data_IF_279093023002
#
_entry.id   IF_279093023002
#
_cell.length_a   1.000
_cell.length_b   1.000
_cell.length_c   1.000
_cell.angle_alpha   90.00
_cell.angle_beta   90.00
_cell.angle_gamma   90.00
#
_symmetry.space_group_name_H-M   'P 1'
#
loop_
_entity.id
_entity.type
_entity.pdbx_description
1 polymer ?
#
# COMPACT_ATOMS: atom_id res chain seq x y z
N UNK A 1 39.85 -9.81 -0.54
CA UNK A 1 38.96 -10.83 -0.84
C UNK A 1 38.11 -11.89 0.12
N UNK A 2 38.79 -12.69 1.28
CA UNK A 2 38.18 -13.00 2.56
C UNK A 2 36.17 -12.18 2.63
N UNK A 3 36.24 -10.78 3.01
CA UNK A 3 35.37 -10.36 3.35
C UNK A 3 34.12 -10.19 2.05
N UNK A 4 34.67 -10.28 1.11
CA UNK A 4 33.81 -10.35 -0.38
C UNK A 4 32.95 -11.81 -0.10
N UNK A 5 33.64 -13.00 -0.02
CA UNK A 5 33.01 -14.00 -0.39
C UNK A 5 32.36 -14.53 1.34
N UNK A 6 32.39 -13.43 2.12
CA UNK A 6 31.85 -13.73 3.85
C UNK A 6 30.15 -13.35 2.99
N UNK A 7 30.14 -12.26 2.40
CA UNK A 7 28.82 -11.54 2.24
C UNK A 7 28.10 -12.27 1.38
N UNK A 8 29.07 -12.98 0.33
CA UNK A 8 28.09 -13.94 -0.63
C UNK A 8 27.58 -14.84 0.17
N UNK A 9 28.24 -15.60 0.96
CA UNK A 9 27.62 -16.92 2.07
C UNK A 9 26.63 -16.48 2.67
N UNK A 10 27.12 -15.23 3.53
CA UNK A 10 25.88 -14.81 4.24
C UNK A 10 24.68 -14.34 3.16
N UNK A 11 24.71 -14.24 1.94
CA UNK A 11 23.65 -13.70 1.00
C UNK A 11 23.02 -15.46 0.48
N UNK A 12 23.53 -15.69 0.22
CA UNK A 12 23.51 -17.36 0.16
C UNK A 12 22.34 -17.68 1.16
N UNK A 13 23.15 -18.08 2.89
CA UNK A 13 22.34 -18.25 3.72
C UNK A 13 20.22 -17.62 3.89
N UNK A 14 20.44 -16.20 4.16
CA UNK A 14 19.84 -15.55 4.02
C UNK A 14 18.67 -16.14 2.37
N UNK A 15 19.23 -16.44 1.36
CA UNK A 15 18.56 -16.47 0.22
C UNK A 15 17.90 -17.97 1.57
N UNK A 16 18.35 -18.88 1.32
CA UNK A 16 17.83 -20.14 1.81
C UNK A 16 17.24 -20.27 2.87
N UNK A 17 17.06 -19.49 3.93
CA UNK A 17 16.66 -19.33 4.93
C UNK A 17 15.50 -18.55 5.27
N UNK A 18 15.52 -17.20 4.36
CA UNK A 18 14.17 -15.92 4.13
C UNK A 18 13.77 -16.21 3.23
N UNK A 19 14.24 -16.71 1.83
CA UNK A 19 13.05 -16.28 0.73
C UNK A 19 12.82 -17.94 0.38
N UNK A 20 13.22 -18.97 0.41
CA UNK A 20 12.72 -20.10 0.03
C UNK A 20 11.63 -20.44 0.73
N UNK A 21 11.21 -20.36 2.15
CA UNK A 21 10.18 -20.92 2.84
C UNK A 21 8.74 -20.60 2.40
N UNK A 22 8.91 -18.72 2.33
CA UNK A 22 7.75 -18.32 2.07
C UNK A 22 7.50 -17.99 0.49
N UNK A 23 7.93 -18.71 -0.67
CA UNK A 23 7.88 -18.58 -1.96
C UNK A 23 7.55 -19.72 -2.10
N UNK A 24 7.91 -21.19 -1.89
CA UNK A 24 7.66 -22.31 -1.56
C UNK A 24 6.18 -22.40 -0.87
N UNK A 25 6.12 -21.57 0.07
CA UNK A 25 4.56 -21.58 0.62
C UNK A 25 3.90 -21.11 -0.16
N UNK A 26 4.09 -19.58 -1.11
CA UNK A 26 3.23 -19.30 -2.83
C UNK A 26 3.23 -20.13 -3.54
N UNK A 27 3.97 -20.96 -3.65
CA UNK A 27 3.83 -22.00 -4.75
C UNK A 27 3.13 -23.03 -4.57
N UNK A 28 2.65 -22.92 -3.54
CA UNK A 28 2.16 -24.45 -3.15
C UNK A 28 0.54 -24.66 -2.91
N UNK A 29 0.28 -23.53 -2.20
CA UNK A 29 -0.83 -22.79 -1.36
C UNK A 29 -1.44 -21.34 -1.96
N UNK A 30 -2.67 -21.45 -1.79
CA UNK A 30 -3.28 -20.15 -2.28
C UNK A 30 -3.82 -19.28 -1.27
N UNK A 31 -3.97 -17.75 -1.14
CA UNK A 31 -3.75 -17.24 0.26
C UNK A 31 -4.31 -16.37 -0.64
N UNK A 32 -5.10 -15.14 0.23
CA UNK A 32 -6.17 -14.25 -0.32
C UNK A 32 -6.22 -13.18 -1.39
N UNK A 33 -5.06 -12.50 -1.94
CA UNK A 33 -4.84 -11.39 -2.69
C UNK A 33 -4.24 -11.81 -3.91
N UNK A 34 -3.78 -13.16 -4.17
CA UNK A 34 -3.49 -12.96 -5.65
C UNK A 34 -5.08 -13.63 -6.22
N UNK A 35 -5.62 -14.50 -5.84
CA UNK A 35 -7.00 -14.70 -6.26
C UNK A 35 -7.48 -13.59 -6.82
N UNK A 36 -7.85 -12.63 -6.03
CA UNK A 36 -8.54 -11.50 -6.48
C UNK A 36 -7.92 -10.70 -7.43
N UNK A 37 -6.64 -10.44 -7.51
CA UNK A 37 -6.24 -9.86 -9.20
C UNK A 37 -6.15 -10.99 -10.08
N UNK A 38 -5.94 -12.22 -10.32
CA UNK A 38 -6.84 -12.95 -11.07
C UNK A 38 -8.05 -13.37 -11.69
N UNK A 39 -8.74 -12.88 -10.90
CA UNK A 39 -10.10 -13.11 -10.83
C UNK A 39 -10.63 -11.69 -11.72
N UNK A 40 -10.49 -10.48 -10.75
CA UNK A 40 -11.04 -9.51 -11.85
C UNK A 40 -9.94 -9.43 -13.28
N UNK A 41 -8.73 -10.03 -13.78
CA UNK A 41 -8.33 -10.19 -14.57
C UNK A 41 -8.73 -10.82 -15.91
N UNK A 42 -9.82 -11.83 -14.68
CA UNK A 42 -10.70 -12.88 -15.95
C UNK A 42 -11.72 -12.07 -16.23
N UNK A 43 -12.66 -11.45 -15.11
CA UNK A 43 -13.56 -10.56 -15.57
C UNK A 43 -13.34 -9.58 -16.61
N UNK A 44 -12.09 -8.73 -15.90
CA UNK A 44 -11.84 -8.07 -17.10
C UNK A 44 -11.74 -8.17 -18.83
N UNK A 45 -11.27 -10.21 -18.87
CA UNK A 45 -10.95 -10.50 -20.41
C UNK A 45 -12.67 -10.79 -20.81
N UNK A 46 -13.26 -11.05 -19.74
CA UNK A 46 -15.00 -11.63 -20.16
C UNK A 46 -15.79 -10.62 -20.65
N UNK A 47 -15.22 -9.33 -20.29
CA UNK A 47 -16.31 -8.13 -20.39
C UNK A 47 -17.37 -7.80 -19.45
N UNK A 48 -17.17 -8.53 -18.35
CA UNK A 48 -18.25 -7.77 -17.17
C UNK A 48 -17.93 -6.74 -16.83
N UNK A 49 -19.19 -5.97 -16.37
CA UNK A 49 -19.37 -4.83 -15.93
C UNK A 49 -18.56 -4.43 -14.66
N UNK A 50 -17.75 -3.26 -14.71
CA UNK A 50 -16.67 -2.75 -13.82
C UNK A 50 -17.38 -2.89 -12.42
N UNK A 51 -18.76 -2.71 -12.22
CA UNK A 51 -18.86 -2.31 -11.06
C UNK A 51 -19.09 -3.37 -9.94
N UNK A 52 -19.16 -4.86 -10.75
CA UNK A 52 -19.31 -6.38 -9.89
C UNK A 52 -17.63 -6.16 -9.81
N UNK A 53 -16.80 -5.75 -10.16
CA UNK A 53 -15.09 -5.82 -9.35
C UNK A 53 -15.69 -5.42 -7.56
N UNK A 54 -16.48 -4.13 -7.40
CA UNK A 54 -16.56 -3.82 -6.23
C UNK A 54 -18.33 -3.98 -5.22
N UNK A 55 -18.84 -4.91 -5.98
CA UNK A 55 -19.95 -5.69 -5.80
C UNK A 55 -19.95 -7.26 -5.17
N UNK A 56 -19.22 -7.29 -3.65
CA UNK A 56 -18.99 -8.30 -2.66
C UNK A 56 -19.25 -9.52 -3.37
N UNK A 57 -21.36 -9.71 -3.56
CA UNK A 57 -21.47 -10.92 -3.67
C UNK A 57 -21.30 -11.71 -5.70
N UNK A 58 -20.99 -10.65 -6.32
CA UNK A 58 -20.73 -10.66 -7.44
C UNK A 58 -19.47 -10.93 -7.97
N UNK A 59 -18.37 -10.22 -6.80
CA UNK A 59 -16.95 -10.35 -7.38
C UNK A 59 -16.59 -12.35 -6.56
N UNK A 60 -17.03 -12.12 -5.53
CA UNK A 60 -17.01 -13.98 -4.68
C UNK A 60 -17.23 -14.87 -5.69
N UNK A 61 -18.68 -14.43 -6.23
CA UNK A 61 -19.51 -15.50 -7.01
C UNK A 61 -18.11 -15.68 -8.31
N UNK A 62 -17.65 -14.95 -9.16
CA UNK A 62 -16.17 -14.78 -9.53
C UNK A 62 -15.29 -15.85 -9.55
N UNK A 63 -14.40 -15.64 -8.29
CA UNK A 63 -13.70 -16.35 -7.06
C UNK A 63 -14.53 -17.65 -7.39
N UNK A 64 -15.15 -18.01 -6.96
CA UNK A 64 -15.46 -19.70 -6.83
C UNK A 64 -16.01 -20.06 -8.52
N UNK A 65 -16.50 -19.09 -9.75
CA UNK A 65 -16.20 -19.37 -11.16
C UNK A 65 -14.53 -19.95 -11.80
N UNK A 66 -13.38 -18.57 -10.72
CA UNK A 66 -12.43 -19.14 -11.28
C UNK A 66 -11.40 -20.11 -10.95
N UNK A 67 -12.30 -20.95 -9.62
CA UNK A 67 -11.79 -22.28 -9.40
C UNK A 67 -11.12 -22.02 -7.83
N UNK A 68 -11.13 -20.73 -7.04
CA UNK A 68 -10.72 -20.49 -6.30
C UNK A 68 -10.99 -21.43 -4.32
N UNK A 69 -12.21 -21.90 -4.47
CA UNK A 69 -12.98 -22.70 -3.68
C UNK A 69 -13.58 -21.67 -2.51
N UNK A 70 -13.07 -21.91 -1.80
CA UNK A 70 -13.63 -21.09 -0.45
C UNK A 70 -12.66 -20.24 0.11
N UNK A 71 -11.89 -19.96 -0.95
CA UNK A 71 -10.92 -18.66 -0.89
C UNK A 71 -12.09 -17.16 -0.67
N UNK A 72 -11.81 -16.11 0.41
CA UNK A 72 -12.46 -15.22 0.21
C UNK A 72 -11.71 -14.30 -0.02
N UNK A 73 -12.55 -13.06 -0.64
CA UNK A 73 -11.99 -11.98 -1.52
C UNK A 73 -12.57 -10.58 -1.72
N UNK A 74 -11.59 -9.66 -1.98
CA UNK A 74 -12.39 -8.23 -2.43
C UNK A 74 -11.25 -7.60 -3.73
N UNK A 75 -12.15 -6.45 -4.30
CA UNK A 75 -11.13 -5.62 -4.94
C UNK A 75 -11.34 -4.26 -4.81
N UNK A 76 -11.81 -3.72 -3.72
CA UNK A 76 -11.51 -2.89 -3.01
C UNK A 76 -10.58 -2.55 -2.12
N UNK A 77 -9.49 -1.64 -2.32
CA UNK A 77 -9.61 -0.22 -2.94
C UNK A 77 -8.97 -0.72 -4.28
N UNK A 78 -8.54 -1.37 -5.07
CA UNK A 78 -7.93 -1.59 -6.24
C UNK A 78 -8.67 -0.43 -7.34
N UNK A 79 -8.20 0.40 -8.33
CA UNK A 79 -8.10 0.82 -9.16
C UNK A 79 -9.03 -0.42 -10.55
N UNK A 80 -9.74 -0.25 -11.37
CA UNK A 80 -10.26 -1.09 -12.32
C UNK A 80 -9.19 -1.27 -13.05
N UNK A 81 -8.06 -0.84 -14.02
CA UNK A 81 -6.53 -1.06 -14.56
C UNK A 81 -5.65 -2.01 -13.54
N UNK A 82 -5.71 -2.20 -12.00
CA UNK A 82 -4.58 -2.51 -11.06
C UNK A 82 -4.62 -4.14 -11.59
N UNK A 83 -5.95 -4.77 -12.53
CA UNK A 83 -5.82 -6.24 -12.69
C UNK A 83 -5.01 -6.48 -14.12
N UNK A 84 -4.64 -5.50 -14.97
CA UNK A 84 -4.08 -5.34 -16.16
C UNK A 84 -2.81 -6.14 -16.16
N UNK A 85 -1.74 -6.25 -15.69
CA UNK A 85 -0.61 -6.96 -15.21
C UNK A 85 -0.43 -8.63 -15.31
N UNK A 86 -2.08 -8.66 -14.73
CA UNK A 86 -2.73 -9.89 -14.74
C UNK A 86 -3.50 -10.51 -15.95
N UNK A 87 -4.13 -9.59 -16.42
CA UNK A 87 -4.93 -10.21 -17.90
C UNK A 87 -3.90 -11.29 -18.89
N UNK A 88 -3.03 -10.90 -18.93
CA UNK A 88 -2.02 -12.13 -19.60
C UNK A 88 -2.05 -13.68 -18.80
N UNK A 89 -2.20 -13.60 -17.63
CA UNK A 89 -1.90 -14.32 -16.99
C UNK A 89 -3.62 -14.98 -16.70
N UNK A 90 -4.70 -14.43 -17.02
CA UNK A 90 -5.65 -15.37 -16.73
C UNK A 90 -6.17 -16.34 -17.57
N UNK A 91 -5.42 -16.55 -18.54
CA UNK A 91 -5.32 -17.41 -19.36
C UNK A 91 -5.47 -18.96 -18.80
N UNK A 92 -4.81 -18.92 -18.15
CA UNK A 92 -3.81 -20.12 -17.60
C UNK A 92 -4.91 -20.78 -16.29
N UNK A 93 -4.44 -21.91 -16.30
CA UNK A 93 -5.14 -22.44 -14.69
C UNK A 93 -4.62 -21.57 -13.44
N UNK A 94 -5.54 -21.55 -12.33
CA UNK A 94 -5.33 -20.59 -11.49
C UNK A 94 -3.87 -20.64 -10.81
N UNK A 95 -4.01 -22.07 -10.52
CA UNK A 95 -2.30 -22.49 -9.78
C UNK A 95 -1.16 -21.75 -10.20
N UNK A 96 -1.29 -22.23 -12.04
CA UNK A 96 -0.12 -21.84 -12.77
C UNK A 96 -0.02 -20.69 -13.07
N UNK A 97 -0.93 -19.79 -12.88
CA UNK A 97 -1.15 -18.16 -13.15
C UNK A 97 -0.27 -17.93 -11.64
N UNK A 98 -0.74 -17.98 -10.47
CA UNK A 98 0.01 -17.87 -9.66
C UNK A 98 1.51 -18.09 -9.62
N UNK A 99 1.98 -19.28 -9.94
CA UNK A 99 3.43 -19.82 -10.24
C UNK A 99 3.84 -18.88 -11.03
N UNK A 100 3.65 -18.35 -12.15
CA UNK A 100 4.37 -17.66 -13.26
C UNK A 100 4.57 -16.26 -12.59
N UNK A 101 3.37 -15.69 -11.77
CA UNK A 101 3.58 -14.26 -11.32
C UNK A 101 4.77 -14.58 -9.94
N UNK A 102 4.81 -15.45 -9.38
CA UNK A 102 5.73 -15.62 -8.63
C UNK A 102 7.13 -15.62 -9.08
N UNK A 103 7.33 -16.49 -10.42
CA UNK A 103 8.51 -16.67 -10.75
C UNK A 103 9.18 -14.50 -11.47
N UNK A 104 7.83 -14.46 -12.12
CA UNK A 104 8.00 -13.14 -12.25
C UNK A 104 8.15 -11.96 -11.06
N UNK A 105 7.86 -11.83 -10.12
CA UNK A 105 8.15 -11.00 -8.83
C UNK A 105 9.45 -11.56 -8.27
N UNK A 106 10.04 -12.69 -8.41
CA UNK A 106 11.47 -13.04 -7.82
C UNK A 106 12.86 -12.16 -9.23
N UNK A 107 12.33 -12.49 -10.29
CA UNK A 107 12.71 -11.58 -11.87
C UNK A 107 12.61 -10.32 -11.26
N UNK A 108 11.84 -9.42 -10.75
CA UNK A 108 11.49 -8.05 -10.53
C UNK A 108 12.28 -7.58 -9.48
N UNK A 109 12.14 -8.59 -8.24
CA UNK A 109 13.12 -8.25 -6.62
C UNK A 109 14.64 -8.17 -7.44
N UNK A 110 15.25 -9.24 -7.96
CA UNK A 110 16.47 -9.20 -8.39
C UNK A 110 17.13 -8.21 -9.49
N UNK A 111 15.81 -8.01 -10.53
CA UNK A 111 16.24 -6.73 -11.51
C UNK A 111 16.35 -5.65 -10.56
N UNK A 112 15.37 -5.27 -9.77
CA UNK A 112 15.35 -4.19 -8.86
C UNK A 112 16.78 -3.71 -7.73
N UNK A 113 17.20 -5.40 -7.20
CA UNK A 113 18.10 -5.17 -6.64
C UNK A 113 19.72 -5.09 -7.30
N UNK A 114 19.77 -5.27 -8.78
CA UNK A 114 20.91 -5.45 -9.86
C UNK A 114 21.05 -3.71 -10.14
N UNK A 115 19.80 -3.26 -10.11
CA UNK A 115 19.71 -1.83 -10.77
C UNK A 115 20.18 -0.66 -9.69
N UNK A 116 19.75 -0.92 -8.22
CA UNK A 116 20.36 -0.35 -6.89
C UNK A 116 22.08 -0.44 -6.55
N UNK A 117 22.38 -1.72 -6.86
CA UNK A 117 23.45 -2.19 -7.05
C UNK A 117 24.32 -1.11 -7.54
N UNK A 118 23.84 -0.77 -9.20
CA UNK A 118 24.45 0.14 -10.09
C UNK A 118 24.30 1.45 -9.34
N UNK A 119 23.24 1.99 -8.63
CA UNK A 119 22.87 3.37 -8.47
C UNK A 119 23.86 3.45 -7.29
N UNK A 120 24.12 2.59 -6.31
CA UNK A 120 23.88 3.31 -5.19
C UNK A 120 25.65 2.64 -4.61
N UNK A 121 26.07 2.17 -5.79
CA UNK A 121 27.79 1.21 -5.81
C UNK A 121 28.10 0.71 -4.43
N UNK A 122 26.48 0.07 -3.49
CA UNK A 122 26.66 -0.83 -2.45
C UNK A 122 26.71 -2.32 -3.08
N UNK A 123 27.66 -2.89 -2.63
CA UNK A 123 27.57 -4.57 -2.60
C UNK A 123 26.67 -5.35 -3.09
N UNK A 124 26.36 -5.95 -4.21
CA UNK A 124 24.85 -6.67 -4.06
C UNK A 124 24.67 -7.51 -3.58
N UNK A 125 25.33 -8.43 -2.83
CA UNK A 125 25.10 -9.49 -1.60
C UNK A 125 24.73 -8.32 -0.77
N UNK A 126 25.40 -7.27 0.09
CA UNK A 126 24.54 -6.29 0.76
C UNK A 126 23.24 -6.30 0.76
N UNK A 127 22.97 -5.92 -0.46
CA UNK A 127 21.47 -5.30 -0.81
C UNK A 127 20.37 -6.84 -0.63
N UNK A 128 20.93 -7.83 -1.17
CA UNK A 128 20.23 -9.14 -1.10
C UNK A 128 20.02 -9.43 0.69
N UNK A 129 21.04 -9.68 1.07
CA UNK A 129 20.71 -9.34 2.32
C UNK A 129 19.97 -8.28 3.55
N UNK A 130 20.14 -7.41 3.02
CA UNK A 130 19.04 -5.76 3.43
C UNK A 130 17.54 -6.32 2.76
N UNK A 131 17.29 -6.99 1.60
CA UNK A 131 16.06 -7.04 1.11
C UNK A 131 15.26 -8.18 1.86
N UNK A 132 16.48 -8.88 2.28
CA UNK A 132 15.99 -10.84 2.81
C UNK A 132 15.79 -10.23 4.50
N UNK A 133 16.46 -9.45 5.05
CA UNK A 133 16.36 -9.30 6.16
C UNK A 133 15.10 -8.43 6.53
N UNK A 134 14.29 -7.84 5.79
CA UNK A 134 12.57 -7.09 5.90
C UNK A 134 11.92 -8.41 5.70
N UNK A 135 11.81 -9.88 6.01
CA UNK A 135 11.62 -11.40 6.45
C UNK A 135 10.08 -11.14 5.64
N UNK A 136 9.08 -10.23 6.69
CA UNK A 136 7.85 -10.31 6.90
C UNK A 136 7.21 -9.70 5.47
N UNK A 137 7.95 -8.40 5.19
CA UNK A 137 7.31 -7.92 3.52
C UNK A 137 8.05 -8.81 2.50
N UNK A 138 9.02 -9.27 2.80
CA UNK A 138 9.10 -10.06 1.31
C UNK A 138 8.47 -11.01 1.67
N UNK A 139 8.11 -12.29 2.47
CA UNK A 139 7.28 -13.03 2.68
C UNK A 139 5.85 -12.89 2.10
N UNK A 140 5.60 -12.39 2.78
CA UNK A 140 3.89 -11.48 2.31
C UNK A 140 3.81 -11.28 0.79
N UNK A 141 4.68 -10.62 0.27
CA UNK A 141 4.60 -10.30 -1.07
C UNK A 141 4.97 -11.64 -2.22
N UNK A 142 5.51 -13.01 -1.31
CA UNK A 142 5.82 -14.28 -2.22
C UNK A 142 4.25 -15.14 -1.89
N UNK A 143 4.13 -15.39 -0.68
CA UNK A 143 2.70 -16.31 0.10
C UNK A 143 1.12 -15.56 -0.51
N UNK A 144 1.25 -14.17 -0.48
CA UNK A 144 0.12 -13.59 -1.47
C UNK A 144 -0.25 -13.11 -2.47
N UNK A 145 0.95 -13.62 -3.09
CA UNK A 145 1.00 -12.98 -4.51
C UNK A 145 1.14 -11.66 -4.84
N UNK A 146 1.56 -10.86 -3.89
CA UNK A 146 1.50 -9.55 -4.39
C UNK A 146 2.33 -8.66 -4.94
N UNK A 147 1.81 -7.43 -5.43
CA UNK A 147 2.43 -6.59 -6.60
C UNK A 147 3.40 -5.58 -6.18
N UNK A 148 3.89 -6.23 -5.14
CA UNK A 148 5.25 -5.13 -4.30
C UNK A 148 6.45 -5.22 -4.55
N UNK A 149 6.62 -5.98 -5.38
CA UNK A 149 7.89 -6.60 -6.05
C UNK A 149 8.27 -6.02 -7.22
N UNK A 150 7.22 -6.22 -8.34
CA UNK A 150 6.75 -4.88 -9.35
C UNK A 150 6.82 -3.98 -9.51
N UNK A 151 5.96 -3.28 -8.24
CA UNK A 151 6.28 -1.86 -8.13
C UNK A 151 7.48 -1.25 -7.26
N UNK A 152 8.36 -2.03 -7.19
CA UNK A 152 9.84 -1.47 -6.15
C UNK A 152 10.74 -1.82 -7.84
N UNK A 153 10.39 -2.67 -8.38
CA UNK A 153 11.02 -2.72 -9.94
C UNK A 153 10.88 -1.69 -10.71
N UNK A 154 9.81 -1.21 -11.18
CA UNK A 154 9.27 0.14 -11.94
C UNK A 154 9.78 1.61 -11.49
N UNK A 155 9.38 1.41 -10.01
CA UNK A 155 10.34 2.75 -9.15
C UNK A 155 11.43 3.01 -9.35
N UNK A 156 12.09 1.74 -9.39
CA UNK A 156 13.65 1.83 -9.28
C UNK A 156 13.87 2.07 -11.04
N UNK A 157 13.30 1.58 -11.72
CA UNK A 157 13.78 1.88 -13.44
C UNK A 157 13.27 3.04 -13.03
N UNK A 158 12.05 3.64 -12.58
CA UNK A 158 11.87 5.11 -13.16
C UNK A 158 13.06 6.19 -12.10
N UNK A 159 13.58 5.81 -11.52
CA UNK A 159 14.40 6.53 -10.63
C UNK A 159 15.58 6.37 -11.48
N UNK A 160 16.35 5.25 -11.76
CA UNK A 160 16.80 5.22 -12.59
C UNK A 160 17.58 6.17 -13.90
N UNK A 161 15.70 5.94 -14.64
CA UNK A 161 15.79 6.97 -15.93
C UNK A 161 16.06 8.39 -15.19
N UNK A 162 15.69 8.98 -14.39
CA UNK A 162 15.83 10.11 -13.91
C UNK A 162 16.82 10.66 -13.10
N UNK A 163 17.69 9.74 -12.73
CA UNK A 163 18.92 9.90 -13.01
C UNK A 163 19.94 10.03 -13.91
N UNK A 164 19.31 9.17 -15.12
CA UNK A 164 20.14 9.29 -16.36
C UNK A 164 19.71 10.65 -17.38
N UNK A 165 18.47 11.36 -16.84
CA UNK A 165 18.30 12.07 -17.45
C UNK A 165 17.41 11.87 -18.37
N UNK A 166 16.17 10.88 -18.09
CA UNK A 166 15.69 10.06 -19.46
C UNK A 166 14.55 10.32 -18.67
N UNK A 167 14.06 11.58 -18.34
CA UNK A 167 12.59 12.48 -17.10
C UNK A 167 11.74 11.66 -17.94
N UNK A 168 11.16 12.25 -19.71
CA UNK A 168 9.96 11.52 -19.66
C UNK A 168 9.44 10.06 -19.82
N UNK A 169 10.46 9.43 -20.26
CA UNK A 169 10.12 7.99 -19.64
C UNK A 169 10.35 7.73 -18.53
N UNK A 170 10.67 8.34 -17.38
CA UNK A 170 10.63 7.89 -15.88
C UNK A 170 8.92 8.26 -15.65
N UNK A 171 8.58 9.55 -16.24
CA UNK A 171 7.69 10.18 -15.81
C UNK A 171 5.58 8.80 -16.36
N UNK A 172 6.56 8.45 -17.33
CA UNK A 172 5.23 7.47 -18.41
C UNK A 172 5.47 6.27 -17.06
N UNK A 173 6.06 5.67 -16.83
CA UNK A 173 6.55 4.36 -15.60
C UNK A 173 5.88 4.85 -14.74
N UNK A 174 6.06 6.02 -13.75
CA UNK A 174 5.43 6.65 -12.56
C UNK A 174 4.14 6.74 -12.69
N UNK A 175 3.45 7.32 -14.04
CA UNK A 175 1.76 7.62 -14.26
C UNK A 175 1.51 6.53 -14.42
N UNK A 176 2.13 5.48 -15.30
CA UNK A 176 1.11 3.78 -15.57
C UNK A 176 1.47 3.44 -14.07
N UNK A 177 1.99 3.42 -13.27
CA UNK A 177 1.79 2.50 -11.99
C UNK A 177 0.84 4.05 -10.91
N UNK A 178 0.57 4.89 -10.89
CA UNK A 178 -0.27 5.77 -10.41
C UNK A 178 -1.27 5.07 -10.97
N UNK A 179 -2.11 4.95 -11.99
CA UNK A 179 -3.03 4.16 -12.28
C UNK A 179 -3.64 2.67 -11.80
N UNK A 180 -2.58 2.05 -12.26
CA UNK A 180 -2.54 0.96 -11.44
C UNK A 180 -2.71 0.69 -10.02
N UNK A 181 -2.00 1.43 -8.85
CA UNK A 181 -1.97 1.35 -8.10
C UNK A 181 -1.78 2.60 -6.95
N UNK A 182 -1.86 3.37 -7.21
CA UNK A 182 -1.93 4.88 -6.78
C UNK A 182 -0.64 5.50 -5.86
N UNK A 183 -0.13 5.33 -5.45
CA UNK A 183 1.26 4.97 -4.80
C UNK A 183 2.36 6.40 -5.44
N UNK A 184 2.18 6.62 -6.47
CA UNK A 184 3.18 7.08 -7.62
C UNK A 184 2.19 8.48 -7.68
N UNK A 185 0.97 8.35 -7.55
CA UNK A 185 0.00 10.06 -7.05
C UNK A 185 0.65 11.06 -7.02
N UNK A 186 1.44 11.20 -5.93
CA UNK A 186 2.12 12.40 -5.19
C UNK A 186 3.20 12.44 -6.01
N UNK A 187 4.52 11.99 -6.86
CA UNK A 187 4.79 12.78 -7.55
C UNK A 187 4.71 13.68 -8.88
N UNK A 188 3.37 13.78 -9.19
CA UNK A 188 2.76 14.44 -10.14
C UNK A 188 2.85 15.89 -8.61
N UNK A 189 2.86 16.49 -7.66
CA UNK A 189 2.97 17.47 -6.75
C UNK A 189 4.28 17.37 -6.59
N UNK A 190 4.99 16.50 -6.65
CA UNK A 190 6.51 16.59 -6.41
C UNK A 190 7.38 17.11 -7.71
N UNK A 191 7.18 16.69 -8.80
CA UNK A 191 7.24 17.03 -10.14
C UNK A 191 7.02 18.48 -10.53
N UNK A 192 5.85 18.81 -10.24
CA UNK A 192 5.24 20.30 -10.26
C UNK A 192 5.84 21.70 -9.38
N UNK A 193 5.90 20.63 -8.41
CA UNK A 193 6.85 21.94 -7.00
C UNK A 193 8.19 22.12 -7.45
N UNK A 194 9.17 20.88 -8.11
CA UNK A 194 10.45 21.00 -8.39
C UNK A 194 10.19 21.64 -10.04
N UNK A 195 9.18 22.01 -10.57
CA UNK A 195 9.26 22.64 -12.02
C UNK A 195 9.94 21.48 -12.92
N UNK A 196 9.62 20.33 -13.00
CA UNK A 196 10.10 19.39 -13.62
C UNK A 196 9.21 19.09 -14.46
N UNK A 197 8.70 19.35 -15.11
CA UNK A 197 7.85 19.25 -16.45
C UNK A 197 7.85 18.33 -17.43
N UNK A 198 8.81 18.00 -17.37
CA UNK A 198 9.30 16.67 -18.39
C UNK A 198 8.64 15.04 -18.02
N UNK A 199 8.73 14.96 -16.93
CA UNK A 199 8.17 13.89 -15.74
C UNK A 199 7.39 13.66 -15.21
N UNK A 200 6.37 15.19 -15.41
CA UNK A 200 5.20 15.52 -15.19
C UNK A 200 4.60 15.54 -16.38
N UNK A 201 4.98 15.46 -17.83
CA UNK A 201 3.97 15.06 -19.13
C UNK A 201 3.87 14.07 -19.18
N UNK A 202 5.17 13.29 -18.80
CA UNK A 202 5.20 11.67 -18.98
C UNK A 202 4.10 10.93 -17.83
N UNK A 203 4.01 11.26 -16.81
CA UNK A 203 2.92 10.96 -15.70
C UNK A 203 1.09 11.34 -15.98
N UNK A 204 1.30 12.34 -16.84
CA UNK A 204 0.07 12.47 -17.27
C UNK A 204 -0.03 12.25 -18.93
N UNK A 205 0.35 12.00 -19.42
CA UNK A 205 0.26 11.44 -20.28
C UNK A 205 -0.11 10.09 -20.42
N UNK A 206 0.90 9.25 -19.91
CA UNK A 206 0.55 7.64 -19.73
C UNK A 206 -0.70 7.56 -18.43
N UNK A 207 -1.01 8.45 -17.49
CA UNK A 207 -1.97 8.62 -16.73
C UNK A 207 -3.13 8.51 -17.54
N UNK A 208 -3.52 9.83 -18.71
CA UNK A 208 -4.39 9.89 -19.24
C UNK A 208 -4.86 9.05 -20.30
N UNK A 209 -3.41 8.33 -21.07
CA UNK A 209 -3.69 7.38 -22.21
C UNK A 209 -4.18 5.94 -21.05
N UNK A 210 -3.82 5.47 -20.30
CA UNK A 210 -4.45 4.80 -19.54
C UNK A 210 -5.96 4.61 -19.00
N UNK A 211 -6.25 6.10 -18.35
CA UNK A 211 -7.24 6.30 -18.10
C UNK A 211 -8.39 6.17 -19.40
N UNK A 212 -7.92 6.99 -20.30
CA UNK A 212 -8.89 6.75 -21.47
C UNK A 212 -9.03 5.37 -22.22
N UNK A 213 -8.25 4.38 -22.20
CA UNK A 213 -8.00 3.19 -22.23
C UNK A 213 -9.55 2.49 -21.26
N UNK A 214 -8.97 2.80 -20.67
CA UNK A 214 -9.81 2.27 -19.14
C UNK A 214 -11.38 2.29 -19.36
N UNK A 215 -11.58 3.86 -19.79
CA UNK A 215 -12.68 4.37 -20.03
C UNK A 215 -13.42 3.90 -21.32
N UNK A 216 -12.92 3.77 -22.66
CA UNK A 216 -12.84 2.90 -23.62
C UNK A 216 -13.39 0.84 -23.53
N UNK A 217 -13.09 0.73 -22.55
CA UNK A 217 -13.42 -0.82 -22.15
C UNK A 217 -14.67 -0.88 -21.48
N UNK A 218 -15.03 -0.40 -20.22
CA UNK A 218 -15.76 -0.29 -19.38
C UNK A 218 -16.97 0.79 -19.61
N UNK A 219 -16.53 1.73 -20.14
CA UNK A 219 -17.55 3.12 -19.92
C UNK A 219 -17.38 4.06 -18.80
N UNK A 220 -17.80 5.39 -19.40
CA UNK A 220 -17.36 6.29 -18.05
C UNK A 220 -18.33 6.48 -16.99
N UNK A 221 -19.92 6.14 -17.20
CA UNK A 221 -20.38 5.44 -15.91
C UNK A 221 -19.69 4.71 -14.96
N UNK A 222 -18.87 3.71 -15.16
CA UNK A 222 -18.58 2.94 -14.09
C UNK A 222 -17.53 3.25 -13.28
N UNK A 223 -16.60 4.37 -14.53
CA UNK A 223 -15.61 5.02 -13.88
C UNK A 223 -16.11 6.13 -12.68
N UNK A 224 -17.19 7.29 -12.92
CA UNK A 224 -18.22 7.68 -11.98
C UNK A 224 -17.97 6.98 -10.84
N UNK A 225 -19.24 6.03 -11.00
CA UNK A 225 -19.03 5.26 -9.89
C UNK A 225 -18.02 4.80 -8.88
N UNK A 226 -17.03 4.52 -9.56
CA UNK A 226 -15.61 4.01 -8.55
C UNK A 226 -15.18 5.68 -8.14
N UNK A 227 -15.17 6.85 -8.81
CA UNK A 227 -14.76 8.20 -8.19
C UNK A 227 -15.46 8.66 -7.15
N UNK A 228 -16.48 8.12 -7.38
CA UNK A 228 -17.77 8.79 -6.23
C UNK A 228 -18.07 8.18 -5.48
N UNK A 229 -18.12 6.77 -5.10
CA UNK A 229 -18.92 5.46 -4.19
C UNK A 229 -17.17 5.33 -4.02
N UNK A 230 -16.58 4.63 -4.80
CA UNK A 230 -15.64 3.52 -3.95
C UNK A 230 -14.15 4.16 -3.31
N UNK A 231 -14.01 4.47 -4.49
CA UNK A 231 -12.74 5.75 -3.82
C UNK A 231 -12.65 6.36 -2.38
N UNK A 232 -14.44 7.43 -2.04
CA UNK A 232 -14.17 7.97 -1.05
C UNK A 232 -14.25 7.04 0.07
N UNK A 233 -15.24 6.00 0.20
CA UNK A 233 -14.99 4.79 1.09
C UNK A 233 -13.76 4.32 1.21
N UNK A 234 -12.98 4.00 0.12
CA UNK A 234 -11.77 3.18 0.30
C UNK A 234 -10.60 4.19 1.24
N UNK A 235 -10.73 5.72 0.95
CA UNK A 235 -10.20 6.89 1.52
C UNK A 235 -10.25 7.19 3.03
N UNK A 236 -12.13 7.02 3.08
CA UNK A 236 -12.54 6.77 4.77
C UNK A 236 -11.89 5.15 5.28
N UNK A 237 -11.30 4.37 4.85
CA UNK A 237 -10.58 2.88 5.30
C UNK A 237 -11.70 2.01 5.09
N UNK A 238 -12.51 2.47 4.86
CA UNK A 238 -14.04 1.60 4.87
C UNK A 238 -13.97 -0.27 4.32
N UNK A 239 -12.56 -0.44 4.02
CA UNK A 239 -12.38 -1.73 3.17
C UNK A 239 -11.40 -2.57 3.72
N UNK A 240 -11.23 -2.19 4.76
CA UNK A 240 -9.95 -2.47 6.44
C UNK A 240 -10.73 -2.47 7.32
N UNK A 241 -10.07 -3.39 8.40
CA UNK A 241 -10.79 -3.15 10.21
C UNK A 241 -9.85 -1.61 10.38
N UNK A 242 -10.96 -0.83 10.75
CA UNK A 242 -10.18 0.82 11.01
C UNK A 242 -9.37 0.50 12.16
N UNK A 243 -9.86 -0.02 13.26
CA UNK A 243 -9.12 -0.98 14.40
C UNK A 243 -7.88 -1.23 14.54
N UNK A 244 -7.62 -2.32 13.34
CA UNK A 244 -6.36 -3.74 13.64
C UNK A 244 -4.93 -2.84 13.51
N UNK A 245 -4.54 -2.75 14.93
CA UNK A 245 -3.22 -2.63 15.02
C UNK A 245 -2.37 -3.66 13.74
N UNK A 246 -2.64 -4.94 13.37
CA UNK A 246 -1.82 -5.27 12.39
C UNK A 246 -1.59 -4.16 11.10
N UNK A 247 -2.68 -3.56 10.74
CA UNK A 247 -2.37 -2.13 9.45
C UNK A 247 -1.78 -1.28 9.84
N UNK A 248 -0.68 -0.64 10.59
CA UNK A 248 -0.41 0.46 10.86
C UNK A 248 -0.38 1.49 10.22
N UNK A 249 -1.26 2.36 9.98
CA UNK A 249 -1.27 3.60 9.59
C UNK A 249 -1.45 4.42 10.78
N UNK A 250 -1.67 5.97 9.89
CA UNK A 250 -2.03 7.16 11.05
C UNK A 250 -3.78 6.83 11.27
N UNK A 251 -4.04 6.56 10.33
CA UNK A 251 -5.50 6.81 10.83
C UNK A 251 -5.86 5.53 11.88
N UNK A 252 -5.21 3.92 11.81
CA UNK A 252 -5.55 3.09 12.78
C UNK A 252 -5.04 3.61 13.61
N UNK A 253 -3.49 3.99 14.25
CA UNK A 253 -2.96 4.59 14.92
C UNK A 253 -4.04 5.66 15.88
N UNK A 254 -4.71 6.50 15.58
CA UNK A 254 -6.00 7.67 16.12
C UNK A 254 -6.98 7.16 16.53
N UNK A 255 -7.37 6.32 15.66
CA UNK A 255 -8.48 5.19 15.80
C UNK A 255 -8.80 4.22 17.17
N UNK A 256 -7.79 3.32 17.11
CA UNK A 256 -7.77 2.68 18.29
C UNK A 256 -7.55 2.96 19.42
N UNK A 257 -6.70 4.08 19.76
CA UNK A 257 -6.93 4.75 21.46
C UNK A 257 -8.31 5.53 21.52
N UNK A 258 -8.75 6.37 20.20
CA UNK A 258 -10.28 7.35 20.49
C UNK A 258 -11.34 7.36 20.23
N UNK A 259 -11.70 6.08 19.65
CA UNK A 259 -12.79 5.99 18.71
C UNK A 259 -13.58 4.47 19.47
N UNK A 260 -14.20 4.83 20.40
CA UNK A 260 -15.05 3.50 20.71
C UNK A 260 -16.21 2.66 19.44
N UNK A 261 -15.75 1.31 19.19
CA UNK A 261 -16.76 0.87 18.18
C UNK A 261 -17.35 -0.64 19.39
N UNK A 262 -18.84 -0.81 19.53
CA UNK A 262 -18.47 -2.07 20.26
C UNK A 262 -18.13 -3.61 20.09
N UNK A 263 -18.24 -3.77 18.56
CA UNK A 263 -17.59 -5.12 18.09
C UNK A 263 -16.30 -5.00 17.87
N UNK A 264 -15.39 -4.21 17.28
CA UNK A 264 -14.00 -3.98 16.69
C UNK A 264 -13.23 -3.79 17.75
N UNK A 265 -13.42 -2.55 18.46
CA UNK A 265 -12.66 -1.80 19.52
C UNK A 265 -13.30 -1.19 20.56
N UNK A 266 -14.13 -2.24 21.93
CA UNK A 266 -15.14 -2.09 22.52
C UNK A 266 -14.26 -1.03 23.81
N UNK A 267 -12.90 -0.72 24.37
CA UNK A 267 -12.07 -0.36 25.04
C UNK A 267 -11.14 0.66 24.52
N UNK A 268 -11.36 1.61 23.76
CA UNK A 268 -10.09 2.45 23.63
C UNK A 268 -10.23 3.58 25.07
N UNK A 269 -9.10 4.21 25.32
CA UNK A 269 -8.44 4.89 25.93
C UNK A 269 -9.21 6.08 26.50
N UNK A 270 -9.93 6.76 25.61
CA UNK A 270 -10.36 7.37 25.64
C UNK A 270 -11.67 7.43 24.07
N UNK A 271 -13.18 7.83 24.46
CA UNK A 271 -14.16 8.19 23.01
C UNK A 271 -14.37 9.58 22.83
N UNK A 272 -13.23 9.50 21.58
CA UNK A 272 -13.35 11.30 21.47
C UNK A 272 -12.71 11.02 19.80
N UNK A 273 -14.47 10.59 19.11
CA UNK A 273 -14.31 10.77 17.58
C UNK A 273 -14.05 12.31 16.86
N UNK A 274 -14.85 13.27 17.57
CA UNK A 274 -13.89 14.31 16.75
C UNK A 274 -13.26 14.96 16.90
N UNK A 275 -11.87 13.78 17.88
CA UNK A 275 -10.27 13.87 18.00
C UNK A 275 -9.74 13.17 16.86
N UNK A 276 -10.43 12.32 16.41
CA UNK A 276 -9.73 11.31 15.26
C UNK A 276 -9.88 12.40 13.83
N UNK A 277 -11.48 12.65 13.78
CA UNK A 277 -11.81 13.41 13.09
C UNK A 277 -11.05 14.68 12.39
N UNK A 278 -10.69 15.09 13.28
CA UNK A 278 -9.88 16.46 13.50
C UNK A 278 -8.27 16.13 13.13
N UNK A 279 -7.59 14.88 14.17
CA UNK A 279 -6.23 14.83 14.03
C UNK A 279 -5.41 14.03 12.31
N UNK A 280 -6.50 12.94 11.54
CA UNK A 280 -6.22 12.71 10.99
C UNK A 280 -5.99 13.32 9.72
N UNK A 281 -7.06 13.90 9.13
CA UNK A 281 -7.03 14.79 7.74
C UNK A 281 -5.60 16.08 8.48
N UNK A 282 -5.27 16.40 9.78
CA UNK A 282 -4.14 17.13 10.12
C UNK A 282 -2.83 16.88 9.56
N UNK A 283 -2.96 15.48 10.59
CA UNK A 283 -1.64 14.57 10.19
C UNK A 283 -1.29 14.44 8.69
N UNK A 284 -2.52 13.55 8.00
CA UNK A 284 -1.48 13.38 6.94
C UNK A 284 -1.81 14.32 5.47
N UNK A 285 -2.39 15.77 6.02
CA UNK A 285 -2.15 17.02 4.58
C UNK A 285 -0.82 17.42 5.22
N UNK A 286 -0.55 17.42 6.48
CA UNK A 286 0.53 18.58 7.04
C UNK A 286 2.12 17.69 6.87
N UNK A 287 1.85 16.23 6.37
CA UNK A 287 3.05 15.71 6.29
C UNK A 287 3.80 15.37 5.09
N UNK A 288 2.97 15.76 4.14
CA UNK A 288 3.41 15.80 2.44
C UNK A 288 3.29 17.27 2.31
N UNK A 289 2.36 17.99 2.52
CA UNK A 289 2.55 19.50 2.41
C UNK A 289 3.62 20.15 3.05
N UNK A 290 4.14 19.50 4.31
CA UNK A 290 5.42 20.28 4.98
C UNK A 290 7.07 19.30 4.20
N UNK A 291 6.93 18.47 3.81
CA UNK A 291 7.72 17.58 2.57
C UNK A 291 7.64 18.56 1.93
N UNK A 292 7.03 18.92 0.78
CA UNK A 292 6.94 19.56 -0.39
C UNK A 292 7.07 21.36 -0.43
N UNK A 293 7.02 21.76 0.77
CA UNK A 293 7.12 23.40 1.41
C UNK A 293 8.70 22.90 1.57
N UNK A 294 9.37 22.28 2.22
CA UNK A 294 10.45 21.98 3.05
C UNK A 294 11.56 21.56 1.18
N UNK A 295 10.84 21.14 0.27
CA UNK A 295 11.97 20.50 -0.69
C UNK A 295 12.33 22.15 -1.40
N UNK A 296 13.98 22.06 -1.81
CA UNK A 296 14.54 23.02 -2.61
C UNK A 296 13.14 22.87 -4.12
N UNK A 297 13.35 23.85 -4.52
CA UNK A 297 12.42 24.36 -5.63
C UNK A 297 13.45 24.60 -6.82
N UNK A 298 14.85 24.05 -6.63
CA UNK A 298 15.95 23.79 -7.88
C UNK A 298 15.31 22.37 -8.47
N UNK A 299 15.75 22.40 -9.81
CA UNK A 299 15.43 21.38 -10.89
C UNK A 299 16.55 20.36 -10.51
N UNK A 300 17.37 20.21 -9.37
CA UNK A 300 18.45 18.97 -9.07
C UNK A 300 17.36 18.07 -7.99
N UNK A 301 17.67 16.62 -8.92
CA UNK A 301 16.72 15.89 -8.19
C UNK A 301 17.72 15.03 -7.45
N UNK A 302 17.94 15.36 -6.12
CA UNK A 302 19.14 14.94 -5.24
C UNK A 302 18.58 12.80 -5.14
N UNK A 303 19.12 12.15 -4.66
CA UNK A 303 18.67 10.73 -4.36
C UNK A 303 18.10 10.92 -2.93
N UNK A 304 18.76 11.90 -1.89
CA UNK A 304 18.63 11.96 -0.43
C UNK A 304 16.77 12.08 -0.65
N UNK A 305 16.16 13.45 -1.47
CA UNK A 305 15.50 13.76 -1.79
C UNK A 305 13.67 13.07 -2.31
N UNK A 306 14.33 12.47 -2.70
CA UNK A 306 13.73 11.41 -3.53
C UNK A 306 13.26 10.31 -2.14
N UNK A 307 14.61 10.35 -1.56
CA UNK A 307 14.13 8.95 -0.61
C UNK A 307 13.38 9.49 0.67
N UNK A 308 13.46 10.38 1.24
CA UNK A 308 12.62 11.49 1.72
C UNK A 308 11.18 11.27 1.51
N UNK A 309 11.28 11.78 -0.01
CA UNK A 309 9.85 11.82 -0.19
C UNK A 309 9.30 10.24 -0.55
N UNK A 310 9.80 9.71 -0.88
CA UNK A 310 9.31 8.09 -0.98
C UNK A 310 9.28 7.45 0.52
N UNK A 311 9.41 8.04 1.81
CA UNK A 311 9.59 7.67 3.25
C UNK A 311 7.91 8.02 3.67
N UNK A 312 8.29 9.32 3.09
CA UNK A 312 6.33 10.16 3.19
C UNK A 312 5.18 9.47 2.83
N UNK A 313 5.69 8.99 1.50
CA UNK A 313 4.27 8.51 0.58
C UNK A 313 3.91 7.01 1.45
N UNK A 314 5.18 6.44 2.42
CA UNK A 314 4.89 5.23 2.79
C UNK A 314 3.82 5.18 4.06
N UNK A 315 4.32 6.22 4.77
CA UNK A 315 3.97 7.27 5.84
C UNK A 315 2.96 7.52 5.93
N UNK A 316 2.50 8.03 5.25
CA UNK A 316 0.70 8.86 4.95
C UNK A 316 -0.04 7.92 3.86
N UNK A 317 0.02 6.74 3.70
CA UNK A 317 -0.26 5.73 2.74
C UNK A 317 -1.57 5.36 3.91
N UNK A 318 -2.87 5.04 3.45
CA UNK A 318 -4.35 5.13 4.15
C UNK A 318 -4.15 4.03 4.44
N UNK A 319 -4.15 3.02 4.01
CA UNK A 319 -3.58 0.93 3.62
C UNK A 319 -2.37 0.75 3.24
N UNK A 320 -1.70 0.43 4.80
CA UNK A 320 -0.62 -0.10 4.38
C UNK A 320 -0.48 -1.97 5.35
N UNK A 321 -0.23 -2.35 4.55
CA UNK A 321 -0.10 -3.83 5.18
C UNK A 321 1.38 -3.69 5.21
N UNK A 322 2.43 -4.68 5.75
CA UNK A 322 3.65 -5.02 5.76
C UNK A 322 3.79 -5.34 4.55
N UNK A 323 3.48 -6.21 3.65
CA UNK A 323 4.39 -6.68 2.37
C UNK A 323 4.54 -5.01 1.80
N UNK A 324 3.86 -4.01 1.91
CA UNK A 324 3.62 -2.45 1.24
C UNK A 324 5.39 -1.99 1.64
N UNK A 325 5.98 -2.41 2.66
CA UNK A 325 7.49 -1.77 3.28
C UNK A 325 8.59 -2.66 2.44
N UNK A 326 8.55 -3.45 1.64
CA UNK A 326 9.22 -3.58 0.86
C UNK A 326 9.95 -2.27 -0.48
N UNK A 327 9.27 -1.61 -0.25
CA UNK A 327 9.74 -0.35 -1.25
C UNK A 327 10.44 0.91 -0.50
N UNK A 328 10.61 0.40 0.86
CA UNK A 328 11.28 1.12 1.68
C UNK A 328 12.51 0.85 0.98
N UNK A 329 12.75 -0.31 0.53
CA UNK A 329 14.31 -1.06 0.18
C UNK A 329 15.03 -0.16 -0.56
N UNK A 330 13.97 0.72 -1.44
CA UNK A 330 14.73 1.77 -2.25
C UNK A 330 15.04 2.95 -1.77
N UNK A 331 14.09 3.81 -1.30
CA UNK A 331 15.25 4.76 -0.53
C UNK A 331 15.97 4.29 0.26
N UNK A 332 15.71 3.49 1.19
CA UNK A 332 16.82 2.58 2.69
C UNK A 332 18.40 2.68 1.70
N UNK A 333 18.62 2.04 0.36
CA UNK A 333 19.84 2.20 -0.45
C UNK A 333 20.29 3.26 -0.79
N UNK A 334 19.54 4.02 -1.08
CA UNK A 334 19.64 5.37 -1.42
C UNK A 334 20.50 6.48 -0.51
N UNK A 335 20.39 6.27 0.72
CA UNK A 335 20.62 6.95 2.05
C UNK A 335 21.87 6.14 2.36
N UNK A 336 21.99 5.04 2.35
CA UNK A 336 23.30 4.19 3.03
C UNK A 336 24.50 3.96 1.97
N UNK A 337 24.17 4.53 0.77
CA UNK A 337 25.46 4.98 0.03
C UNK A 337 26.38 5.83 0.54
N UNK A 338 25.85 7.45 1.32
CA UNK A 338 26.56 8.11 1.60
C UNK A 338 26.37 8.12 3.20
N UNK A 339 26.09 7.26 3.98
CA UNK A 339 26.08 6.91 5.05
C UNK A 339 26.95 7.58 6.20
N UNK A 340 27.42 8.30 7.34
CA UNK A 340 28.19 7.40 7.97
C UNK A 340 27.75 6.29 8.91
N UNK A 341 28.92 5.84 9.50
CA UNK A 341 28.63 4.20 10.36
C UNK A 341 27.48 4.21 11.32
N UNK A 342 27.61 5.35 11.68
CA UNK A 342 26.09 5.51 12.70
C UNK A 342 24.86 5.81 12.07
N UNK A 343 24.92 6.41 10.90
CA UNK A 343 23.59 6.76 10.30
C UNK A 343 23.02 5.41 9.78
N UNK A 344 24.26 4.45 9.03
CA UNK A 344 23.84 3.59 8.59
C UNK A 344 23.43 2.54 9.99
N UNK A 345 23.95 1.83 10.78
CA UNK A 345 23.35 1.47 11.48
C UNK A 345 21.58 1.84 12.18
N UNK A 346 21.33 3.02 12.34
CA UNK A 346 20.24 3.91 12.45
C UNK A 346 19.47 3.24 11.57
N UNK A 347 19.40 3.66 10.00
CA UNK A 347 18.99 3.24 8.30
C UNK A 347 18.06 1.86 8.93
N UNK A 348 19.81 0.50 8.90
CA UNK A 348 19.33 -0.29 8.99
C UNK A 348 17.89 -0.76 9.89
N UNK A 349 18.61 -0.31 11.26
CA UNK A 349 17.73 -0.38 12.33
C UNK A 349 16.17 -0.03 12.50
N UNK A 350 16.13 1.25 11.64
CA UNK A 350 14.51 1.40 11.09
C UNK A 350 13.97 0.66 10.40
N UNK A 351 14.41 0.17 9.30
CA UNK A 351 14.13 -0.61 8.34
C UNK A 351 13.72 -1.75 8.60
N UNK A 352 14.62 -2.45 9.68
CA UNK A 352 14.50 -3.49 10.42
C UNK A 352 13.16 -3.43 10.80
N UNK A 353 12.71 -2.73 11.42
CA UNK A 353 11.99 -2.01 12.75
C UNK A 353 10.54 -1.98 11.99
N UNK A 354 10.64 -1.67 10.89
CA UNK A 354 9.27 -1.44 10.05
C UNK A 354 9.26 -2.69 9.08
N UNK A 355 9.94 -3.44 8.72
CA UNK A 355 9.67 -4.83 7.67
C UNK A 355 9.67 -6.12 8.44
N UNK A 356 9.91 -6.00 9.63
CA UNK A 356 10.24 -8.12 10.48
C UNK A 356 8.74 -7.54 11.03
N UNK A 357 7.72 -8.49 11.59
CA UNK A 357 7.22 -8.66 12.50
C UNK A 357 7.57 -8.33 13.97
N UNK A 358 6.35 -7.64 14.48
CA UNK A 358 6.82 -7.02 15.99
C UNK A 358 5.70 -8.35 16.51
N UNK A 359 6.42 -8.81 18.22
CA UNK A 359 5.48 -9.65 19.21
C UNK A 359 3.74 -8.59 19.27
N UNK A 360 3.10 -9.24 18.96
CA UNK A 360 1.53 -8.94 18.97
C UNK A 360 1.48 -8.35 20.17
N UNK A 361 2.15 -7.66 21.12
CA UNK A 361 1.96 -7.18 22.44
C UNK A 361 2.29 -5.66 22.23
N UNK A 362 3.29 -5.56 20.91
CA UNK A 362 3.80 -4.24 20.73
C UNK A 362 2.67 -3.35 19.36
N UNK A 363 1.94 -4.35 18.43
CA UNK A 363 1.05 -3.85 17.41
C UNK A 363 0.17 -2.69 18.09
N UNK A 364 -0.23 -2.76 19.21
CA UNK A 364 -1.41 -1.13 19.81
C UNK A 364 -0.41 -0.09 19.86
N UNK A 365 0.84 0.16 20.11
CA UNK A 365 1.20 1.21 20.02
C UNK A 365 1.73 1.26 18.85
N UNK A 366 1.51 0.83 17.73
CA UNK A 366 2.09 0.88 16.32
C UNK A 366 3.34 1.50 16.25
N UNK A 367 4.43 0.97 16.68
CA UNK A 367 5.66 1.26 16.32
C UNK A 367 6.25 1.30 14.74
N UNK A 368 6.21 0.91 13.96
CA UNK A 368 5.99 0.89 12.55
C UNK A 368 6.02 2.67 11.97
N UNK A 369 5.07 2.97 12.82
CA UNK A 369 4.48 4.41 12.68
C UNK A 369 5.51 5.56 12.72
N UNK A 370 5.41 5.16 14.21
CA UNK A 370 6.75 5.90 15.18
C UNK A 370 8.15 5.80 14.53
N UNK A 371 8.43 4.60 14.22
CA UNK A 371 9.75 4.75 13.56
C UNK A 371 9.47 5.41 11.73
N UNK A 372 8.54 5.24 11.17
CA UNK A 372 8.56 5.87 9.90
C UNK A 372 8.42 7.75 9.89
N UNK A 373 7.83 8.27 11.51
CA UNK A 373 7.82 8.97 12.01
C UNK A 373 9.08 9.64 12.28
N UNK A 374 9.65 9.08 12.91
CA UNK A 374 11.14 9.19 13.33
C UNK A 374 11.80 10.07 11.76
N UNK A 375 12.47 9.03 10.87
CA UNK A 375 13.10 8.59 10.07
C UNK A 375 12.60 10.01 9.15
N UNK A 376 11.38 10.62 9.03
CA UNK A 376 10.62 11.27 8.25
C UNK A 376 11.32 12.51 8.67
N UNK A 377 10.86 12.81 10.06
CA UNK A 377 11.63 13.71 10.66
C UNK A 377 13.25 13.99 10.89
N UNK A 378 14.08 13.30 11.06
CA UNK A 378 15.34 13.42 10.63
C UNK A 378 15.97 13.34 9.60
N UNK A 379 15.33 12.77 8.91
CA UNK A 379 16.00 13.02 6.96
C UNK A 379 15.49 14.38 6.55
N UNK A 380 14.52 15.27 7.12
CA UNK A 380 13.83 16.57 6.76
C UNK A 380 14.47 17.53 7.56
N UNK A 381 15.43 17.51 8.88
CA UNK A 381 15.61 18.24 9.05
C UNK A 381 16.36 19.26 8.52
N UNK A 382 17.55 18.56 7.29
CA UNK A 382 18.33 19.45 6.49
C UNK A 382 17.76 20.52 5.61
N UNK A 383 16.28 20.00 5.16
CA UNK A 383 15.54 20.65 4.18
C UNK A 383 15.01 21.92 5.22
N UNK A 384 14.81 21.92 6.49
CA UNK A 384 14.01 22.97 7.29
C UNK A 384 14.26 24.32 6.90
N UNK A 385 15.43 24.32 6.78
CA UNK A 385 16.16 25.79 6.77
C UNK A 385 15.66 26.56 5.12
N UNK A 386 14.98 25.31 4.39
CA UNK A 386 14.55 26.28 3.24
C UNK A 386 12.78 26.51 3.15
N UNK A 387 12.70 26.36 4.24
CA UNK A 387 11.06 26.76 4.72
C UNK A 387 10.75 28.58 4.93
N UNK A 388 9.52 28.80 4.16
CA UNK A 388 9.32 30.30 4.31
C UNK A 388 8.50 30.09 5.41
N UNK A 389 8.46 31.16 6.03
CA UNK A 389 7.43 31.23 7.27
C UNK A 389 6.22 31.70 6.72
N UNK A 390 6.40 32.33 5.90
CA UNK A 390 4.90 32.81 5.29
C UNK A 390 3.89 31.80 4.78
N UNK A 391 4.64 31.31 4.18
CA UNK A 391 4.65 30.01 3.02
C UNK A 391 3.75 28.93 4.44
N UNK A 392 4.76 28.59 4.96
CA UNK A 392 4.68 27.43 6.02
C UNK A 392 3.21 28.33 7.12
N UNK A 393 3.51 29.39 7.31
CA UNK A 393 1.79 29.77 8.03
C UNK A 393 0.95 29.42 7.30
N UNK A 394 0.79 29.88 6.35
CA UNK A 394 -0.27 29.98 5.77
C UNK A 394 -0.76 28.96 5.07
N UNK A 395 0.13 27.65 4.92
CA UNK A 395 -0.44 26.25 4.73
C UNK A 395 -1.09 25.80 6.05
N UNK A 396 -0.15 25.62 7.71
CA UNK A 396 -0.78 25.77 8.39
C UNK A 396 -2.39 26.20 8.67
N UNK A 397 -2.17 27.43 8.39
CA UNK A 397 -3.62 27.88 8.68
C UNK A 397 -4.90 26.96 7.48
N UNK A 398 -4.54 26.93 6.48
CA UNK A 398 -5.45 25.90 5.64
C UNK A 398 -5.27 24.68 6.36
N UNK A 399 -4.57 24.05 6.64
CA UNK A 399 -5.02 22.93 7.09
C UNK A 399 -5.18 22.36 7.55
N UNK A 400 -5.38 23.49 9.07
CA UNK A 400 -6.10 23.31 10.04
C UNK A 400 -7.60 23.79 9.79
N UNK A 401 -8.14 24.50 9.14
CA UNK A 401 -8.82 24.94 8.71
C UNK A 401 -9.64 23.61 7.79
N UNK A 402 -9.34 23.19 6.99
CA UNK A 402 -10.00 22.06 6.12
C UNK A 402 -9.71 21.23 7.27
N UNK A 403 -9.09 20.31 8.32
CA UNK A 403 -9.28 19.86 9.12
C UNK A 403 -10.31 20.31 10.44
N UNK A 404 -10.46 21.01 10.70
CA UNK A 404 -11.75 21.44 11.72
C UNK A 404 -13.45 21.55 10.28
N UNK A 405 -13.36 21.84 9.32
CA UNK A 405 -13.94 21.61 8.29
C UNK A 405 -14.46 20.22 7.77
N UNK A 406 -13.40 19.27 8.01
CA UNK A 406 -13.58 17.49 7.37
C UNK A 406 -14.31 17.02 9.20
N UNK A 407 -13.85 17.28 9.86
CA UNK A 407 -14.54 16.91 11.47
C UNK A 407 -14.96 17.46 11.72
N UNK A 408 -15.88 18.70 11.55
CA UNK A 408 -17.59 18.98 11.47
C UNK A 408 -18.25 18.33 10.89
N UNK A 409 -17.95 18.22 9.49
CA UNK A 409 -18.85 17.58 8.49
C UNK A 409 -18.78 16.23 9.19
N UNK A 410 -17.87 15.20 9.32
CA UNK A 410 -18.13 13.79 9.84
C UNK A 410 -18.63 13.60 10.92
N UNK A 411 -18.54 14.68 11.81
CA UNK A 411 -19.38 14.68 13.54
C UNK A 411 -21.04 14.87 13.58
N UNK A 412 -21.02 15.85 12.23
CA UNK A 412 -22.65 15.99 11.73
C UNK A 412 -23.53 14.60 11.12
N UNK A 413 -22.82 13.84 10.44
CA UNK A 413 -23.10 12.72 10.24
C UNK A 413 -22.91 10.83 10.73
N UNK A 414 -22.10 11.53 12.01
CA UNK A 414 -21.66 10.69 12.48
C UNK A 414 -22.95 9.92 13.94
N UNK A 415 -23.37 8.65 13.03
CA UNK A 415 -24.40 7.90 14.06
C UNK A 415 -23.45 6.75 14.68
N UNK A 416 -23.56 6.69 15.31
CA UNK A 416 -23.22 5.10 16.10
C UNK A 416 -24.61 4.49 15.81
N UNK A 417 -24.26 3.26 15.17
CA UNK A 417 -24.91 2.36 14.93
C UNK A 417 -25.38 1.67 16.40
N UNK A 418 -26.28 1.37 17.52
CA UNK A 418 -26.38 0.72 18.37
C UNK A 418 -26.01 -0.82 18.20
N UNK A 419 -25.28 -1.21 19.07
CA UNK A 419 -25.12 -2.75 18.68
C UNK A 419 -26.35 -3.71 18.22
N UNK A 420 -26.00 -4.19 17.21
CA UNK A 420 -27.12 -5.58 16.66
C UNK A 420 -27.04 -6.49 17.67
N UNK A 421 -28.08 -6.76 18.49
CA UNK A 421 -28.07 -7.90 19.44
C UNK A 421 -28.78 -9.00 18.45
N UNK A 422 -27.37 -9.62 17.45
CA UNK A 422 -27.92 -10.72 17.09
C UNK A 422 -27.81 -11.53 18.16
N UNK A 423 -28.20 -12.73 18.49
CA UNK A 423 -28.09 -14.11 19.09
C UNK A 423 -28.17 -14.77 17.94
N UNK A 424 -26.60 -15.35 18.17
CA UNK A 424 -25.94 -16.13 17.22
C UNK A 424 -26.31 -17.89 17.89
N UNK A 425 -27.58 -18.17 17.44
CA UNK A 425 -28.46 -19.17 17.49
C UNK A 425 -27.56 -20.15 16.99
N UNK A 426 -27.15 -20.22 15.84
CA UNK A 426 -26.16 -21.87 15.40
C UNK A 426 -25.21 -21.00 15.07
N UNK A 427 -23.43 -21.78 14.58
CA UNK A 427 -22.42 -21.45 14.29
C UNK A 427 -21.73 -22.96 13.21
N UNK A 428 -22.25 -23.26 12.39
CA UNK A 428 -21.79 -24.30 11.63
C UNK A 428 -20.33 -23.99 10.99
N UNK A 429 -19.49 -25.10 11.29
CA UNK A 429 -18.68 -24.50 10.67
C UNK A 429 -17.79 -24.60 9.88
N UNK A 430 -18.50 -25.39 8.78
CA UNK A 430 -18.74 -25.61 7.45
C UNK A 430 -19.68 -25.17 6.59
N UNK A 431 -20.59 -24.30 6.86
CA UNK A 431 -21.27 -23.41 6.40
C UNK A 431 -20.70 -22.23 5.01
N UNK A 432 -21.52 -22.66 3.71
CA UNK A 432 -20.79 -22.31 2.94
C UNK A 432 -22.06 -20.89 2.73
N UNK A 433 -20.97 -19.45 2.82
CA UNK A 433 -21.75 -18.51 2.82
C UNK A 433 -22.48 -18.37 1.47
N UNK A 434 -24.16 -18.45 2.42
CA UNK A 434 -25.11 -17.86 1.58
C UNK A 434 -25.54 -16.09 1.65
N UNK A 435 -25.02 -15.60 0.71
CA UNK A 435 -25.46 -13.76 0.90
C UNK A 435 -26.63 -13.45 0.91
N UNK A 436 -27.74 -14.51 0.67
CA UNK A 436 -29.35 -14.42 0.76
C UNK A 436 -29.40 -14.75 2.58
N UNK A 437 -30.23 -13.40 2.94
CA UNK A 437 -31.00 -14.04 4.12
C UNK A 437 -31.87 -14.97 3.87
N UNK A 438 -32.30 -15.66 4.81
CA UNK A 438 -33.19 -16.78 4.82
C UNK A 438 -34.24 -16.05 5.75
N UNK A 439 -35.65 -15.78 5.68
CA UNK A 439 -36.30 -15.58 6.38
C UNK A 439 -37.06 -17.16 6.45
N UNK A 440 -37.38 -17.43 7.98
CA UNK A 440 -38.16 -18.58 8.37
C UNK A 440 -39.58 -18.34 8.53
N UNK A 441 -40.65 -19.15 8.42
CA UNK A 441 -41.90 -18.98 8.62
C UNK A 441 -42.16 -18.20 10.01
N UNK A 442 -41.83 -17.91 11.00
CA UNK A 442 -41.85 -17.22 12.02
C UNK A 442 -41.64 -16.39 11.76
N UNK A 443 -40.73 -15.55 10.76
CA UNK A 443 -40.41 -14.03 10.75
C UNK A 443 -38.67 -13.81 11.00
N UNK A 444 -37.94 -14.81 11.58
CA UNK A 444 -36.74 -14.86 12.01
C UNK A 444 -36.07 -14.44 10.69
N UNK A 445 -35.30 -13.91 10.55
CA UNK A 445 -34.18 -13.37 9.58
C UNK A 445 -32.97 -14.33 10.31
N UNK A 446 -32.23 -15.39 9.44
CA UNK A 446 -31.19 -15.83 9.46
C UNK A 446 -30.17 -15.41 8.34
N UNK A 447 -29.24 -14.23 8.83
CA UNK A 447 -28.27 -13.86 8.24
C UNK A 447 -26.76 -14.56 8.29
N UNK A 448 -25.68 -14.81 7.26
CA UNK A 448 -24.72 -15.00 7.43
C UNK A 448 -23.86 -14.22 8.08
N UNK A 449 -23.32 -14.32 9.08
CA UNK A 449 -22.55 -13.11 9.36
C UNK A 449 -20.89 -13.79 9.25
N UNK A 450 -19.83 -12.99 8.00
CA UNK A 450 -18.74 -13.59 8.11
C UNK A 450 -17.53 -13.57 9.15
N UNK A 451 -17.30 -14.18 9.60
CA UNK A 451 -16.79 -14.03 10.57
C UNK A 451 -15.69 -13.10 10.54
N UNK A 452 -15.84 -11.63 11.37
CA UNK A 452 -14.90 -9.93 11.02
C UNK A 452 -13.46 -10.47 11.07
N UNK A 453 -12.81 -12.06 11.07
CA UNK A 453 -11.54 -12.09 11.42
C UNK A 453 -10.94 -11.87 10.26
N UNK A 454 -11.27 -12.01 8.92
CA UNK A 454 -10.79 -12.20 7.26
C UNK A 454 -11.64 -11.35 6.87
N UNK A 455 -12.51 -9.97 7.24
CA UNK A 455 -12.60 -9.24 6.35
C UNK A 455 -11.78 -7.88 6.18
#
# INVERSE_FOLDING_TARGET
>A
MARRWLLWIAALAAIVFLLIPPLYHGWTHVETDFPNYYTAAKMFRQRLPMRDLYDWTAFQRQMNYAGWGLQLGGYIPHTPLTALPMVPLAGFRPMTAKRVWLSLSLLFLAAAIWILARLTHLPAPGLIILALAGHNALAGNFELGQYYCFLLFVMTVSFWLLLSRREFSAGLLLGAIFILKLYAGPFLFYFAWKRRWRPLTGMLVAGAALALCSIAWFGWKDHLFYLTDVLPRAAAGEHIDPYATGMPTILNMLRHPFEMEPELNPSPLLDAPALVFFLQPLLTLSIPAFCLIALPRDKILAPAELAWFLIMLVLVSPSRAFYVTIILLLPIAFLLEKASLRSRIWLIAAYLAVTISLPSAWEPFFPTVWVLLALYITLGIPYWRNLRPSIATAAAVAIVAASALSASRRMASYHREPPQKFERVAFEKDAIYSATPAVSADGVVYESIADDRYL
#
